data_IF_753889382959
#
_entry.id   IF_753889382959
#
_cell.length_a   1.000
_cell.length_b   1.000
_cell.length_c   1.000
_cell.angle_alpha   90.00
_cell.angle_beta   90.00
_cell.angle_gamma   90.00
#
_symmetry.space_group_name_H-M   'P 1'
#
loop_
_entity.id
_entity.type
_entity.pdbx_description
1 polymer ?
#
# COMPACT_ATOMS: atom_id res chain seq x y z
N UNK A 1 23.87 1.50 -1.55
CA UNK A 1 22.44 1.06 -0.61
C UNK A 1 21.37 -0.06 -1.48
N UNK A 2 21.58 -1.17 -0.66
CA UNK A 2 20.81 -1.67 -1.22
C UNK A 2 19.27 -1.56 -1.34
N UNK A 3 18.31 -1.93 -2.43
CA UNK A 3 17.50 -1.64 -3.39
C UNK A 3 16.32 -2.35 -2.44
N UNK A 4 15.98 -2.49 -1.53
CA UNK A 4 14.60 -3.80 -0.67
C UNK A 4 13.61 -2.74 -0.69
N UNK A 5 12.51 -3.87 -0.52
CA UNK A 5 11.01 -4.07 -0.14
C UNK A 5 10.55 -4.45 1.30
N UNK A 6 10.18 -3.38 2.00
CA UNK A 6 9.55 -3.87 2.87
C UNK A 6 8.45 -4.82 2.79
N UNK A 7 7.86 -5.46 3.64
CA UNK A 7 6.75 -6.83 3.83
C UNK A 7 6.36 -6.77 4.48
N UNK A 8 5.66 -6.00 5.61
CA UNK A 8 4.77 -5.77 7.17
C UNK A 8 3.68 -7.09 6.56
N UNK A 9 3.36 -7.88 7.22
CA UNK A 9 2.60 -8.59 7.69
C UNK A 9 1.70 -8.60 9.22
N UNK A 10 0.44 -8.22 9.27
CA UNK A 10 -0.57 -7.98 9.94
C UNK A 10 -0.92 -9.53 10.55
N UNK A 11 -0.79 -10.09 11.46
CA UNK A 11 -1.22 -11.14 12.24
C UNK A 11 -1.95 -11.26 13.35
N UNK A 12 -2.73 -9.66 13.74
CA UNK A 12 -3.84 -9.88 14.78
C UNK A 12 -5.25 -9.03 13.98
N UNK A 13 -6.36 -8.39 14.37
CA UNK A 13 -7.11 -9.75 14.84
C UNK A 13 -7.25 -10.90 13.56
N UNK A 14 -7.31 -10.19 12.14
CA UNK A 14 -7.02 -11.42 11.42
C UNK A 14 -5.37 -11.02 10.53
N UNK A 15 -5.47 -12.36 9.96
CA UNK A 15 -3.85 -11.83 9.25
C UNK A 15 -4.17 -12.22 7.53
N UNK A 16 -2.72 -11.15 7.17
CA UNK A 16 -2.77 -11.40 5.63
C UNK A 16 -2.75 -12.95 5.04
N UNK A 17 -3.08 -12.94 4.39
CA UNK A 17 -3.14 -14.16 3.23
C UNK A 17 -1.90 -14.59 2.51
N UNK A 18 -2.11 -15.96 1.86
CA UNK A 18 -0.84 -16.36 1.32
C UNK A 18 -0.63 -15.19 -0.07
N UNK A 19 -2.04 -14.86 -0.33
CA UNK A 19 -2.02 -13.68 -1.45
C UNK A 19 -1.04 -12.82 -1.67
N UNK A 20 -0.66 -11.80 -0.57
CA UNK A 20 0.58 -11.12 -0.32
C UNK A 20 1.93 -11.55 -0.63
N UNK A 21 2.27 -12.78 -0.14
CA UNK A 21 3.30 -13.19 -0.67
C UNK A 21 3.40 -13.24 -1.91
N UNK A 22 2.29 -13.95 -3.23
CA UNK A 22 2.46 -13.94 -4.41
C UNK A 22 2.52 -12.34 -4.54
N UNK A 23 1.57 -11.66 -4.62
CA UNK A 23 2.08 -10.53 -5.10
C UNK A 23 3.42 -9.26 -4.74
N UNK A 24 4.29 -9.80 -3.27
CA UNK A 24 5.25 -8.93 -2.60
C UNK A 24 6.84 -10.14 -4.05
N UNK A 25 6.01 -11.19 -3.98
CA UNK A 25 7.35 -11.70 -5.48
C UNK A 25 6.76 -11.09 -6.19
N UNK A 26 6.02 -11.26 -7.00
CA UNK A 26 6.01 -10.32 -8.48
C UNK A 26 6.68 -9.16 -8.35
N UNK A 27 6.22 -7.95 -7.14
CA UNK A 27 6.66 -6.76 -7.18
C UNK A 27 8.39 -6.84 -7.21
N UNK A 28 8.83 -7.39 -6.50
CA UNK A 28 10.28 -7.64 -6.56
C UNK A 28 10.98 -8.04 -7.60
N UNK A 29 10.38 -8.90 -8.23
CA UNK A 29 10.70 -10.10 -9.61
C UNK A 29 10.64 -8.86 -10.52
N UNK A 30 9.92 -7.47 -10.56
CA UNK A 30 9.46 -7.11 -11.55
C UNK A 30 10.46 -5.67 -11.34
N UNK A 31 10.84 -5.56 -9.85
CA UNK A 31 11.77 -4.31 -9.75
C UNK A 31 13.29 -4.93 -9.74
N UNK A 32 13.43 -6.23 -9.79
CA UNK A 32 14.59 -6.91 -9.41
C UNK A 32 15.03 -6.17 -8.01
N UNK A 33 14.04 -6.52 -7.15
CA UNK A 33 14.66 -6.10 -5.66
C UNK A 33 14.67 -6.96 -4.86
N UNK A 34 15.46 -6.72 -3.84
CA UNK A 34 15.42 -8.18 -2.37
C UNK A 34 14.50 -7.72 -1.76
N UNK A 35 13.68 -8.31 -1.04
CA UNK A 35 12.62 -8.41 0.19
C UNK A 35 13.24 -8.42 1.51
N UNK A 36 12.17 -7.67 2.44
CA UNK A 36 12.55 -7.58 3.95
C UNK A 36 11.46 -7.78 4.76
N UNK A 37 11.01 -8.94 4.89
CA UNK A 37 9.43 -9.13 5.53
C UNK A 37 9.58 -8.94 6.96
N UNK A 38 8.25 -8.28 7.73
CA UNK A 38 7.95 -7.69 8.99
C UNK A 38 7.00 -8.74 9.48
N UNK A 39 6.62 -9.54 10.10
CA UNK A 39 5.67 -10.20 10.76
C UNK A 39 5.45 -9.01 12.20
N UNK A 40 4.47 -8.75 12.15
CA UNK A 40 3.70 -7.65 13.48
C UNK A 40 2.88 -8.70 13.91
N UNK A 41 3.49 -8.39 15.33
CA UNK A 41 3.35 -9.61 16.35
C UNK A 41 2.31 -9.13 17.46
N UNK A 42 0.81 -9.98 17.97
CA UNK A 42 0.15 -8.91 18.79
C UNK A 42 1.36 -8.95 20.31
N UNK A 43 0.78 -7.71 21.10
CA UNK A 43 1.41 -7.82 22.35
C UNK A 43 0.57 -6.79 22.80
N UNK A 44 -0.30 -7.86 23.74
CA UNK A 44 -1.38 -7.08 24.79
C UNK A 44 -1.34 -6.82 25.86
N UNK A 45 -1.19 -5.68 26.13
CA UNK A 45 -0.56 -5.37 27.82
C UNK A 45 -1.27 -5.69 28.83
N UNK A 46 -1.01 -6.05 29.55
CA UNK A 46 -1.13 -6.67 30.67
C UNK A 46 -2.17 -5.69 32.06
N UNK A 47 -3.73 -5.86 31.76
CA UNK A 47 -4.74 -4.76 32.23
C UNK A 47 -4.91 -5.51 33.75
N UNK A 48 -4.04 -4.42 34.35
CA UNK A 48 -4.04 -4.79 36.00
C UNK A 48 -4.96 -3.87 36.62
N UNK A 49 -5.65 -4.03 36.29
CA UNK A 49 -7.24 -3.38 36.91
C UNK A 49 -7.78 -4.26 38.03
N UNK A 50 -8.28 -4.46 39.21
CA UNK A 50 -9.46 -5.02 39.90
C UNK A 50 -10.50 -6.16 39.49
N UNK A 51 -11.00 -5.63 38.43
CA UNK A 51 -12.15 -6.02 37.80
C UNK A 51 -11.33 -6.93 36.63
N UNK A 52 -10.26 -6.62 36.19
CA UNK A 52 -9.57 -8.18 35.16
C UNK A 52 -9.20 -9.18 36.03
N UNK A 53 -8.88 -8.98 37.69
CA UNK A 53 -8.23 -10.20 38.38
C UNK A 53 -9.57 -10.90 38.78
N UNK A 54 -10.71 -10.39 38.35
CA UNK A 54 -12.44 -11.36 38.45
C UNK A 54 -12.79 -11.94 37.21
N UNK A 55 -12.48 -11.46 36.37
CA UNK A 55 -12.23 -12.79 34.89
C UNK A 55 -11.78 -13.58 34.84
N UNK A 56 -12.26 -14.78 35.48
CA UNK A 56 -10.89 -15.98 35.66
C UNK A 56 -11.11 -16.55 33.80
N UNK A 57 -9.58 -16.49 33.32
CA UNK A 57 -9.74 -16.81 32.15
C UNK A 57 -8.83 -15.39 31.03
N UNK A 58 -8.81 -14.40 31.23
CA UNK A 58 -8.08 -13.21 30.62
C UNK A 58 -6.35 -13.78 30.44
N UNK A 59 -5.96 -14.13 31.47
CA UNK A 59 -4.77 -14.00 30.91
C UNK A 59 -4.07 -15.49 30.07
N UNK A 60 -5.00 -16.37 30.47
CA UNK A 60 -5.00 -17.64 29.46
C UNK A 60 -5.59 -17.33 27.94
N UNK A 61 -6.35 -16.31 27.78
CA UNK A 61 -7.07 -15.86 26.66
C UNK A 61 -5.58 -14.77 25.95
N UNK A 62 -4.69 -13.98 26.40
CA UNK A 62 -4.16 -13.46 26.19
C UNK A 62 -3.05 -14.04 25.46
N UNK A 63 -2.33 -14.84 26.34
CA UNK A 63 -1.63 -15.39 25.93
C UNK A 63 -1.59 -16.92 24.46
N UNK A 64 -2.75 -16.80 24.49
CA UNK A 64 -3.30 -17.83 23.52
C UNK A 64 -3.48 -17.15 22.13
N UNK A 65 -4.14 -15.69 22.35
CA UNK A 65 -3.85 -14.96 21.02
C UNK A 65 -2.34 -14.27 20.65
N UNK A 66 -1.83 -13.92 21.99
CA UNK A 66 -0.28 -13.61 21.55
C UNK A 66 0.27 -14.68 20.63
N UNK A 67 0.20 -15.89 21.09
CA UNK A 67 0.56 -17.34 20.59
C UNK A 67 0.12 -17.69 19.32
N UNK A 68 -1.03 -17.49 18.66
CA UNK A 68 -1.50 -17.85 17.58
C UNK A 68 -1.09 -16.59 16.96
N UNK A 69 -0.77 -15.39 17.15
CA UNK A 69 -0.49 -14.70 16.53
C UNK A 69 0.92 -14.89 15.72
N UNK A 70 1.86 -15.37 17.07
CA UNK A 70 3.04 -15.84 16.38
C UNK A 70 3.28 -16.61 15.60
N UNK A 71 2.29 -17.90 16.03
CA UNK A 71 2.25 -18.90 14.85
C UNK A 71 2.00 -18.50 13.48
N UNK A 72 1.05 -17.27 13.01
CA UNK A 72 0.46 -16.73 11.95
C UNK A 72 2.11 -15.73 11.58
N UNK A 73 2.46 -15.51 12.51
CA UNK A 73 3.78 -14.50 11.52
C UNK A 73 5.03 -15.46 11.33
N UNK A 74 4.91 -16.88 12.10
CA UNK A 74 6.05 -17.27 11.52
C UNK A 74 5.86 -18.34 10.01
N UNK A 75 4.56 -18.77 10.19
CA UNK A 75 3.72 -19.17 8.96
C UNK A 75 4.53 -18.09 7.51
N UNK A 76 3.84 -17.04 7.96
CA UNK A 76 4.00 -16.06 6.51
C UNK A 76 5.16 -15.87 6.59
N UNK A 77 6.44 -15.44 7.18
CA UNK A 77 7.77 -15.40 7.63
C UNK A 77 8.19 -16.63 6.29
N UNK A 78 8.11 -18.00 6.49
CA UNK A 78 8.18 -19.10 6.17
C UNK A 78 7.60 -19.21 4.48
N UNK A 79 6.69 -18.69 4.27
CA UNK A 79 5.69 -19.08 3.19
C UNK A 79 6.59 -18.22 2.05
N UNK A 80 7.01 -16.91 2.76
CA UNK A 80 7.36 -16.05 2.15
C UNK A 80 8.83 -16.14 1.55
N UNK A 81 9.81 -16.82 2.93
CA UNK A 81 11.12 -17.09 2.16
C UNK A 81 11.12 -18.42 1.39
N UNK A 82 9.94 -18.88 1.72
CA UNK A 82 9.81 -20.32 0.40
C UNK A 82 9.85 -19.92 -1.31
N UNK A 83 9.03 -18.74 -1.17
CA UNK A 83 8.76 -18.20 -2.21
C UNK A 83 10.01 -17.66 -3.07
N UNK A 84 10.86 -16.41 -1.93
CA UNK A 84 11.72 -15.93 -2.62
C UNK A 84 12.76 -16.78 -3.03
N UNK A 85 12.76 -17.74 -2.71
CA UNK A 85 14.01 -18.75 -2.48
C UNK A 85 13.39 -19.55 -3.93
N UNK A 86 12.69 -19.40 -4.69
CA UNK A 86 11.42 -20.58 -5.65
C UNK A 86 12.43 -19.20 -6.76
N UNK A 87 12.37 -17.85 -6.14
CA UNK A 87 12.62 -16.93 -7.13
C UNK A 87 13.57 -15.99 -7.40
N UNK A 88 14.62 -16.71 -6.54
CA UNK A 88 15.90 -16.23 -7.19
C UNK A 88 16.30 -14.76 -6.21
N UNK A 89 15.50 -14.29 -5.16
CA UNK A 89 14.96 -12.80 -4.35
C UNK A 89 16.04 -13.33 -2.95
N UNK A 90 16.84 -12.43 -3.07
CA UNK A 90 17.52 -12.45 -1.51
C UNK A 90 16.18 -11.77 -0.48
N UNK A 91 16.33 -12.52 0.73
CA UNK A 91 15.44 -12.35 1.30
C UNK A 91 15.71 -12.03 3.10
N UNK A 92 15.15 -11.42 3.74
CA UNK A 92 15.38 -11.26 5.01
C UNK A 92 13.39 -11.12 5.94
N UNK A 93 14.13 -11.74 6.85
CA UNK A 93 12.98 -12.32 7.82
C UNK A 93 13.12 -11.93 9.10
N UNK A 94 11.93 -11.22 9.91
CA UNK A 94 11.83 -10.74 11.34
C UNK A 94 10.33 -11.23 12.06
N UNK A 95 10.31 -10.64 13.08
CA UNK A 95 9.28 -10.42 14.53
C UNK A 95 9.35 -9.49 14.45
N UNK A 96 8.58 -8.51 14.53
CA UNK A 96 8.52 -6.94 15.24
C UNK A 96 7.11 -7.31 16.68
N UNK A 97 7.61 -7.22 17.53
CA UNK A 97 5.91 -7.33 18.62
C UNK A 97 5.31 -5.54 18.86
N UNK A 98 4.40 -5.50 18.93
CA UNK A 98 3.38 -4.01 19.42
C UNK A 98 2.38 -4.20 19.64
N UNK A 99 1.93 -3.34 20.93
CA UNK A 99 0.62 -3.26 20.79
C UNK A 99 -0.59 -3.19 19.53
N UNK A 100 -1.09 -3.87 19.36
CA UNK A 100 -2.67 -3.47 17.85
C UNK A 100 -2.92 -1.95 17.93
N UNK A 101 -3.11 -0.91 18.94
CA UNK A 101 -3.13 0.25 18.50
C UNK A 101 -1.85 0.70 17.60
N UNK A 102 -0.52 0.65 18.12
CA UNK A 102 0.87 1.00 17.47
C UNK A 102 1.29 0.25 16.12
N UNK A 103 0.70 -0.49 15.81
CA UNK A 103 1.04 -1.60 14.35
C UNK A 103 1.51 -0.58 13.56
N UNK A 104 0.66 0.67 13.08
CA UNK A 104 0.54 1.54 11.81
C UNK A 104 2.27 2.13 12.80
N UNK A 105 2.30 2.87 13.55
CA UNK A 105 4.04 3.74 14.09
C UNK A 105 4.76 2.38 13.81
N UNK A 106 4.87 1.64 14.44
CA UNK A 106 5.78 0.11 14.12
C UNK A 106 6.41 -0.01 12.55
N UNK A 107 5.08 -0.23 11.58
CA UNK A 107 4.81 -0.45 10.35
C UNK A 107 6.02 1.10 9.58
N UNK A 108 5.65 2.04 9.76
CA UNK A 108 5.65 3.15 9.80
C UNK A 108 7.25 3.70 10.04
N UNK A 109 7.74 3.16 11.33
CA UNK A 109 9.48 3.45 11.68
C UNK A 109 10.04 2.80 11.02
N UNK A 110 9.93 1.28 10.75
CA UNK A 110 10.74 -0.02 9.48
C UNK A 110 10.46 0.55 8.38
N UNK A 111 9.62 0.71 7.57
CA UNK A 111 8.99 1.60 6.60
C UNK A 111 10.47 2.89 6.04
N UNK A 112 11.06 3.51 7.28
CA UNK A 112 11.73 4.59 7.15
C UNK A 112 13.05 4.23 6.32
N UNK A 113 13.70 3.04 6.24
CA UNK A 113 14.96 2.39 6.08
C UNK A 113 14.44 1.64 5.03
N UNK A 114 14.01 1.26 4.14
CA UNK A 114 13.02 1.01 3.00
C UNK A 114 13.02 1.68 1.70
N UNK A 115 13.07 1.26 0.35
CA UNK A 115 12.32 2.12 -0.71
C UNK A 115 11.18 2.58 -0.89
N UNK A 116 10.73 1.00 -0.72
CA UNK A 116 8.96 0.55 -0.82
C UNK A 116 8.25 0.16 0.49
N UNK A 117 7.39 -0.03 0.36
CA UNK A 117 6.54 -1.10 1.00
C UNK A 117 5.66 -1.58 0.38
N UNK A 118 5.38 -3.09 0.37
CA UNK A 118 4.02 -3.97 -0.30
C UNK A 118 3.11 -4.11 0.78
N UNK A 119 1.85 -3.60 0.82
CA UNK A 119 1.17 -4.22 1.78
C UNK A 119 -0.14 -4.54 1.25
N UNK A 120 -0.52 -5.66 1.91
CA UNK A 120 -1.71 -6.66 1.76
C UNK A 120 -3.32 -5.72 2.32
N UNK A 121 -4.02 -5.63 1.53
CA UNK A 121 -5.05 -5.02 2.21
C UNK A 121 -6.53 -5.82 1.59
N UNK A 122 -7.37 -6.17 2.94
CA UNK A 122 -8.55 -6.58 2.54
C UNK A 122 -9.73 -5.90 3.26
N UNK A 123 -10.59 -5.34 2.93
CA UNK A 123 -12.32 -4.88 3.21
C UNK A 123 -12.14 -4.90 4.72
N UNK A 124 -12.25 -6.45 5.14
CA UNK A 124 -12.09 -6.34 6.45
C UNK A 124 -11.26 -6.37 7.32
N UNK A 125 -10.33 -5.90 7.03
CA UNK A 125 -8.76 -6.04 8.02
C UNK A 125 -8.30 -4.61 8.74
N UNK A 126 -9.02 -3.86 9.87
CA UNK A 126 -8.47 -2.89 9.86
C UNK A 126 -7.03 -2.76 10.28
N UNK A 127 -6.49 -3.47 10.74
CA UNK A 127 -5.09 -3.52 11.38
C UNK A 127 -4.20 -3.43 9.43
N UNK A 128 -4.24 -3.97 8.59
CA UNK A 128 -3.30 -4.00 7.65
C UNK A 128 -4.12 -2.71 7.22
N UNK A 129 -5.44 -1.76 7.40
CA UNK A 129 -5.43 -0.69 6.90
C UNK A 129 -4.60 0.13 7.96
N UNK A 130 -4.41 0.21 9.02
CA UNK A 130 -3.50 1.11 9.83
C UNK A 130 -2.35 0.95 9.63
N UNK A 131 -1.89 -0.16 8.83
CA UNK A 131 -0.38 -0.59 8.96
C UNK A 131 -0.26 0.51 7.21
N UNK A 132 -1.07 0.68 6.51
CA UNK A 132 -1.11 0.91 5.10
C UNK A 132 -0.86 2.70 5.65
N UNK A 133 -1.78 3.30 6.43
CA UNK A 133 -2.33 4.97 6.89
C UNK A 133 -1.16 4.85 7.24
N UNK A 134 -0.04 4.40 8.68
CA UNK A 134 0.79 4.74 9.03
C UNK A 134 2.31 4.83 7.96
N UNK A 135 2.47 3.75 7.42
CA UNK A 135 3.26 3.76 6.51
C UNK A 135 3.24 5.10 5.09
N UNK A 136 2.30 5.21 4.60
CA UNK A 136 1.73 6.21 3.80
C UNK A 136 2.40 7.78 4.53
N UNK A 137 1.80 8.03 5.97
CA UNK A 137 1.95 9.38 6.29
C UNK A 137 2.74 9.58 7.21
N UNK A 138 3.71 8.06 8.38
CA UNK A 138 4.49 8.40 8.81
C UNK A 138 5.77 7.97 8.49
N UNK A 139 6.20 7.36 7.41
CA UNK A 139 7.17 6.96 6.76
C UNK A 139 7.87 7.64 6.08
N UNK A 140 7.61 8.60 5.24
CA UNK A 140 7.85 9.79 4.71
C UNK A 140 8.53 8.58 3.31
N UNK A 141 8.00 7.05 2.98
CA UNK A 141 7.92 6.40 1.76
C UNK A 141 6.82 5.88 1.40
N UNK A 142 6.78 5.96 -0.24
CA UNK A 142 5.98 5.26 -0.97
C UNK A 142 5.41 3.86 -0.44
N UNK A 143 4.20 3.88 -0.19
CA UNK A 143 3.50 2.15 -0.02
C UNK A 143 2.70 2.19 -1.20
N UNK A 144 3.11 0.83 -1.76
CA UNK A 144 2.30 -0.18 -2.67
C UNK A 144 0.66 -0.95 -2.01
N UNK A 145 -0.10 -0.71 -2.14
CA UNK A 145 -1.12 -1.48 -1.88
C UNK A 145 -1.19 -1.95 -2.72
N UNK A 146 -1.94 -3.88 -1.71
CA UNK A 146 -2.11 -4.63 -2.95
C UNK A 146 -3.62 -5.14 -2.28
N UNK A 147 -4.67 -5.21 -2.83
CA UNK A 147 -5.65 -6.14 -2.68
C UNK A 147 -5.69 -7.50 -2.53
N UNK A 148 -5.79 -8.57 -1.63
CA UNK A 148 -5.36 -9.62 -0.92
C UNK A 148 -6.56 -10.49 -1.86
N UNK A 149 -7.47 -10.02 -2.44
CA UNK A 149 -8.85 -10.48 -2.68
C UNK A 149 -9.00 -10.36 -4.69
N UNK A 150 -8.18 -9.46 -5.09
CA UNK A 150 -8.73 -9.51 -6.48
C UNK A 150 -7.07 -9.92 -6.83
N UNK A 151 -7.19 -10.48 -8.81
CA UNK A 151 -5.80 -11.14 -9.28
C UNK A 151 -5.10 -10.13 -9.54
N UNK A 152 -3.62 -10.74 -9.49
CA UNK A 152 -2.37 -9.55 -9.36
C UNK A 152 -2.53 -8.97 -11.12
N UNK A 153 -2.45 -8.11 -11.06
CA UNK A 153 -2.46 -7.11 -12.34
C UNK A 153 -0.88 -7.10 -12.58
N UNK A 154 -0.97 -7.33 -13.71
CA UNK A 154 0.67 -6.95 -14.51
C UNK A 154 1.38 -5.16 -14.26
N UNK A 155 2.36 -4.99 -14.34
CA UNK A 155 2.85 -3.78 -14.27
C UNK A 155 3.02 -2.80 -15.52
N UNK A 156 3.10 -4.02 -16.43
CA UNK A 156 3.61 -3.69 -18.03
C UNK A 156 2.70 -1.93 -18.77
N UNK A 157 1.48 -1.83 -17.92
CA UNK A 157 0.79 -0.72 -18.12
C UNK A 157 -0.04 -0.27 -16.61
N UNK A 158 0.78 1.38 -16.29
CA UNK A 158 0.38 2.02 -15.29
C UNK A 158 -0.28 2.99 -15.76
N UNK A 159 -1.36 3.37 -14.84
CA UNK A 159 -2.58 4.73 -14.71
C UNK A 159 -1.68 5.77 -13.79
N UNK A 160 -1.63 6.85 -13.90
CA UNK A 160 -1.51 8.13 -12.85
C UNK A 160 -3.00 8.64 -12.60
N UNK A 161 -3.17 9.05 -11.47
CA UNK A 161 -3.91 9.71 -11.20
C UNK A 161 -3.77 11.00 -11.13
N UNK A 162 -3.65 11.86 -11.68
CA UNK A 162 -3.22 13.28 -11.90
C UNK A 162 -3.77 14.63 -11.81
N UNK A 163 -3.79 15.41 -10.96
CA UNK A 163 -4.53 16.68 -10.95
C UNK A 163 -3.67 17.62 -10.56
N UNK A 164 -2.56 17.52 -10.94
CA UNK A 164 -1.37 18.70 -10.78
C UNK A 164 -1.14 19.33 -9.16
N UNK A 165 -1.32 18.37 -8.38
CA UNK A 165 -0.64 18.70 -7.09
C UNK A 165 0.50 18.42 -6.81
N UNK A 166 0.91 18.60 -5.63
CA UNK A 166 2.27 18.43 -4.97
C UNK A 166 2.61 16.96 -4.35
N UNK A 167 1.57 16.61 -4.59
CA UNK A 167 1.62 14.75 -3.66
C UNK A 167 1.66 13.83 -5.06
N UNK A 168 0.64 14.40 -5.72
CA UNK A 168 0.81 13.56 -7.44
C UNK A 168 1.93 13.62 -7.58
N UNK A 169 2.79 14.99 -7.72
CA UNK A 169 4.15 14.78 -8.49
C UNK A 169 4.87 14.05 -7.78
N UNK A 170 5.19 14.09 -6.50
CA UNK A 170 5.80 12.96 -5.34
C UNK A 170 5.41 11.51 -5.45
N UNK A 171 3.97 11.46 -6.39
CA UNK A 171 4.14 9.89 -6.12
C UNK A 171 4.47 9.43 -7.68
N UNK A 172 4.91 10.53 -8.92
CA UNK A 172 5.28 10.05 -10.23
C UNK A 172 6.61 10.07 -9.79
N UNK A 173 7.27 10.47 -9.10
CA UNK A 173 8.93 10.38 -8.49
C UNK A 173 8.91 8.92 -7.56
N UNK A 174 8.35 8.68 -6.88
CA UNK A 174 8.66 7.45 -6.41
C UNK A 174 7.88 6.43 -7.02
N UNK A 175 7.27 6.53 -8.17
CA UNK A 175 6.45 5.47 -8.87
C UNK A 175 7.58 5.05 -10.27
N UNK A 176 9.13 6.00 -10.07
CA UNK A 176 9.83 6.00 -11.72
C UNK A 176 10.49 4.45 -11.83
N UNK A 177 10.46 3.90 -10.45
CA UNK A 177 11.02 2.55 -10.75
C UNK A 177 9.91 1.60 -11.64
N UNK A 178 8.95 1.81 -11.35
CA UNK A 178 7.72 1.17 -12.42
C UNK A 178 7.62 1.44 -13.29
N UNK A 179 7.51 3.10 -13.49
CA UNK A 179 7.44 3.58 -14.86
C UNK A 179 8.53 3.53 -15.91
N UNK A 180 9.63 3.42 -15.14
CA UNK A 180 10.97 2.87 -16.26
C UNK A 180 11.11 0.94 -17.17
N UNK A 181 10.03 0.53 -15.85
CA UNK A 181 9.54 -0.72 -16.57
C UNK A 181 8.66 -0.96 -17.65
N UNK A 182 7.31 -0.36 -17.58
CA UNK A 182 6.50 0.13 -17.89
C UNK A 182 5.96 0.20 -19.57
N UNK A 183 5.59 -0.65 -20.41
CA UNK A 183 5.09 -0.75 -21.60
C UNK A 183 4.52 0.42 -22.06
N UNK A 184 3.63 1.17 -21.34
CA UNK A 184 2.42 2.23 -21.93
C UNK A 184 2.32 2.89 -20.34
N UNK A 185 2.19 4.09 -20.29
CA UNK A 185 2.24 5.02 -19.18
C UNK A 185 0.71 5.93 -19.49
N UNK A 186 -0.48 5.50 -18.63
CA UNK A 186 -2.24 6.61 -18.75
C UNK A 186 -2.42 7.22 -17.99
N UNK A 187 -1.64 8.98 -17.90
CA UNK A 187 -2.01 10.29 -16.92
C UNK A 187 -3.65 10.14 -17.39
N UNK A 188 -3.87 9.66 -16.36
CA UNK A 188 -5.86 10.31 -16.14
C UNK A 188 -5.94 11.45 -15.41
N UNK A 189 -6.81 12.00 -16.04
CA UNK A 189 -7.11 13.75 -15.49
C UNK A 189 -8.48 13.61 -15.08
N UNK A 190 -9.54 13.47 -13.87
CA UNK A 190 -10.92 13.59 -13.57
C UNK A 190 -11.10 14.93 -13.47
N UNK A 191 -11.95 15.37 -14.59
CA UNK A 191 -12.50 16.92 -14.28
C UNK A 191 -13.64 17.39 -14.03
N UNK A 192 -14.58 16.39 -13.94
CA UNK A 192 -15.78 16.55 -12.61
C UNK A 192 -15.69 16.95 -11.46
N UNK A 193 -14.65 16.58 -11.07
CA UNK A 193 -14.56 16.35 -9.51
C UNK A 193 -14.33 17.81 -8.28
N UNK A 194 -13.22 18.75 -9.22
CA UNK A 194 -12.80 19.20 -8.64
C UNK A 194 -12.31 20.72 -9.80
N UNK A 195 -12.10 21.87 -9.41
CA UNK A 195 -11.99 23.08 -10.23
C UNK A 195 -10.09 22.49 -10.50
N UNK A 196 -10.13 22.20 -11.70
CA UNK A 196 -8.23 21.75 -12.17
C UNK A 196 -7.89 23.75 -12.27
N UNK A 197 -6.99 23.75 -12.31
CA UNK A 197 -5.39 24.49 -12.68
C UNK A 197 -5.79 25.36 -13.95
N UNK A 198 -5.76 24.06 -14.37
CA UNK A 198 -5.32 23.70 -16.25
C UNK A 198 -5.96 22.54 -16.84
N UNK A 199 -6.67 22.75 -17.80
CA UNK A 199 -7.30 21.89 -18.64
C UNK A 199 -5.66 20.82 -19.42
N UNK A 200 -5.21 21.23 -19.76
CA UNK A 200 -3.92 20.48 -19.85
C UNK A 200 -2.83 20.28 -18.94
N UNK A 201 -3.48 20.05 -18.22
CA UNK A 201 -2.25 19.17 -17.01
C UNK A 201 -1.89 17.92 -17.29
N UNK A 202 -2.78 17.04 -17.81
CA UNK A 202 -2.18 15.38 -18.25
C UNK A 202 -1.71 15.32 -19.28
N UNK A 203 -2.00 16.02 -20.42
CA UNK A 203 -0.98 16.74 -21.81
C UNK A 203 0.47 16.98 -21.36
N UNK A 204 0.56 17.70 -20.61
CA UNK A 204 2.17 18.65 -19.77
C UNK A 204 2.73 17.03 -19.49
N UNK A 205 2.16 16.74 -18.41
CA UNK A 205 2.53 15.38 -17.22
C UNK A 205 3.03 14.73 -18.48
N UNK A 206 2.38 13.89 -19.66
CA UNK A 206 2.37 12.99 -21.07
C UNK A 206 3.60 13.30 -21.25
N UNK A 207 3.79 14.71 -22.11
CA UNK A 207 4.52 15.43 -22.76
C UNK A 207 6.12 15.19 -22.01
N UNK A 208 5.84 15.75 -20.43
CA UNK A 208 7.34 15.47 -19.61
C UNK A 208 7.73 14.04 -20.01
N UNK A 209 6.83 13.35 -19.54
CA UNK A 209 7.03 11.73 -19.60
C UNK A 209 7.73 11.23 -20.84
N UNK A 210 7.17 11.77 -21.96
CA UNK A 210 7.43 11.19 -23.55
C UNK A 210 8.72 11.69 -23.61
N UNK A 211 9.39 13.04 -23.06
CA UNK A 211 10.77 13.39 -23.70
C UNK A 211 12.02 12.96 -22.35
N UNK A 212 11.30 11.80 -21.51
CA UNK A 212 12.52 10.53 -20.89
C UNK A 212 12.18 9.73 -21.47
N UNK A 213 11.44 9.49 -22.95
CA UNK A 213 11.67 8.00 -23.34
C UNK A 213 10.80 7.10 -23.03
N UNK A 214 9.25 7.95 -22.38
CA UNK A 214 8.81 7.05 -21.63
C UNK A 214 7.78 6.96 -22.62
N UNK A 215 6.49 5.90 -22.99
CA UNK A 215 5.58 6.01 -23.51
C UNK A 215 4.01 6.43 -22.83
N UNK A 216 4.15 7.44 -22.58
CA UNK A 216 2.83 7.93 -21.95
C UNK A 216 1.58 8.76 -23.06
N UNK A 217 0.29 8.89 -22.67
CA UNK A 217 -0.80 9.23 -23.22
C UNK A 217 -1.47 9.74 -22.04
N UNK A 218 -2.28 11.10 -22.53
CA UNK A 218 -3.19 11.46 -21.59
C UNK A 218 -4.49 11.20 -21.69
N UNK A 219 -5.39 11.14 -20.95
CA UNK A 219 -6.71 11.09 -20.50
C UNK A 219 -7.00 11.81 -19.97
N UNK A 220 -8.54 12.33 -20.15
CA UNK A 220 -9.74 13.00 -19.32
C UNK A 220 -10.83 11.80 -19.02
N UNK A 221 -10.65 12.24 -17.59
CA UNK A 221 -12.30 10.68 -17.11
C UNK A 221 -12.97 12.13 -16.34
N UNK A 222 -14.25 11.08 -16.44
CA UNK A 222 -15.81 11.90 -15.70
C UNK A 222 -15.66 11.03 -14.66
N UNK A 223 -15.84 11.27 -13.28
CA UNK A 223 -16.49 10.70 -12.06
C UNK A 223 -17.86 10.17 -12.25
N UNK A 224 -18.37 11.35 -12.69
CA UNK A 224 -19.93 11.37 -12.30
C UNK A 224 -20.78 11.28 -11.39
N UNK A 225 -21.55 10.59 -10.67
CA UNK A 225 -22.17 10.13 -9.57
C UNK A 225 -21.24 9.13 -8.52
N UNK A 226 -20.07 8.61 -9.57
CA UNK A 226 -19.47 7.45 -8.62
C UNK A 226 -18.06 7.86 -7.62
N UNK A 227 -17.87 7.65 -6.61
CA UNK A 227 -16.42 8.15 -5.70
C UNK A 227 -15.33 8.03 -6.49
N UNK A 228 -14.67 9.15 -6.61
CA UNK A 228 -13.50 9.74 -6.95
C UNK A 228 -12.42 8.23 -6.96
N UNK A 229 -12.24 7.54 -6.10
CA UNK A 229 -11.47 6.63 -5.88
C UNK A 229 -12.04 5.25 -6.58
N UNK A 230 -13.63 4.85 -6.77
CA UNK A 230 -14.09 4.29 -7.38
C UNK A 230 -14.03 4.19 -9.34
N UNK A 231 -14.33 5.88 -9.42
CA UNK A 231 -13.82 5.79 -11.05
C UNK A 231 -12.30 6.19 -11.48
N UNK A 232 -11.87 6.66 -10.59
CA UNK A 232 -10.23 6.10 -10.97
C UNK A 232 -9.18 4.92 -10.80
N UNK A 233 -9.94 4.07 -9.99
CA UNK A 233 -9.68 2.51 -10.50
C UNK A 233 -10.41 1.86 -11.61
N UNK A 234 -11.74 2.17 -11.59
CA UNK A 234 -12.28 1.21 -12.68
C UNK A 234 -11.74 2.17 -14.14
N UNK A 235 -11.54 3.43 -14.16
CA UNK A 235 -10.87 4.28 -15.69
C UNK A 235 -9.76 3.59 -15.87
N UNK A 236 -8.62 3.34 -14.67
CA UNK A 236 -7.33 2.60 -14.89
C UNK A 236 -7.83 1.51 -15.55
N UNK A 237 -8.63 0.41 -14.31
CA UNK A 237 -8.42 -0.91 -15.37
C UNK A 237 -9.77 -1.11 -16.61
N UNK A 238 -10.02 -0.13 -17.41
CA UNK A 238 -10.64 -0.13 -18.49
C UNK A 238 -9.78 0.57 -19.54
N UNK A 239 -8.45 0.69 -19.09
CA UNK A 239 -7.46 1.37 -20.10
C UNK A 239 -6.35 0.10 -19.65
N UNK A 240 -6.39 -0.85 -19.39
CA UNK A 240 -5.71 -1.74 -18.97
C UNK A 240 -4.38 -2.43 -17.82
N UNK A 241 -4.75 -1.20 -17.25
CA UNK A 241 -3.44 -0.75 -15.87
C UNK A 241 -3.72 -1.65 -14.94
N UNK A 242 -2.67 -2.13 -15.04
CA UNK A 242 -2.53 -3.17 -13.66
C UNK A 242 -2.13 -2.53 -11.88
N UNK A 243 -1.30 -1.06 -12.35
CA UNK A 243 -1.36 -0.63 -11.31
C UNK A 243 -1.57 0.97 -11.39
N UNK A 244 -2.16 1.62 -10.34
CA UNK A 244 -2.64 2.78 -10.08
C UNK A 244 -1.48 3.82 -9.45
N UNK A 245 -0.95 4.49 -9.75
CA UNK A 245 -0.59 5.93 -9.26
C UNK A 245 -0.78 7.17 -8.56
N UNK A 246 -0.97 7.26 -7.49
CA UNK A 246 -1.69 8.44 -7.24
C UNK A 246 -0.72 9.09 -5.21
N UNK A 247 -1.10 10.29 -5.32
CA UNK A 247 -0.95 10.83 -4.24
C UNK A 247 -1.45 11.00 -3.01
N UNK A 248 -1.35 10.61 -1.94
CA UNK A 248 -2.01 10.95 -0.58
C UNK A 248 -1.95 12.59 -0.04
N UNK A 249 -3.46 12.64 0.31
CA UNK A 249 -4.02 13.75 0.94
C UNK A 249 -3.00 15.24 -0.05
N UNK A 250 -4.06 15.73 -1.06
CA UNK A 250 -3.92 16.97 -1.45
C UNK A 250 -3.98 18.46 -0.62
N UNK A 251 -4.32 18.21 0.52
CA UNK A 251 -4.93 19.26 1.23
C UNK A 251 -4.69 19.20 2.74
N UNK A 252 -4.23 20.81 3.48
CA UNK A 252 -3.56 20.91 4.69
C UNK A 252 -4.25 20.18 5.39
N UNK A 253 -3.77 19.44 6.48
CA UNK A 253 -4.16 18.91 7.63
C UNK A 253 -4.78 20.29 8.76
N UNK A 254 -5.68 20.41 8.60
CA UNK A 254 -6.79 20.55 9.63
C UNK A 254 -6.80 19.43 10.18
N UNK A 255 -6.40 20.17 11.82
CA UNK A 255 -6.55 19.12 13.08
C UNK A 255 -7.90 18.10 12.88
N UNK A 256 -8.79 17.39 12.00
CA UNK A 256 -9.62 16.65 11.98
C UNK A 256 -9.69 15.64 10.94
N UNK A 257 -9.87 14.48 11.09
CA UNK A 257 -9.76 13.47 10.23
C UNK A 257 -10.64 13.37 9.20
N UNK A 258 -10.69 13.96 7.91
CA UNK A 258 -11.35 14.23 7.18
C UNK A 258 -10.53 13.62 5.67
N UNK A 259 -10.74 12.36 5.23
CA UNK A 259 -9.58 11.67 4.67
C UNK A 259 -10.24 12.31 3.32
N UNK A 260 -9.33 12.91 2.16
CA UNK A 260 -9.66 13.14 1.06
C UNK A 260 -10.93 11.66 0.40
N UNK A 261 -11.64 12.19 -0.66
CA UNK A 261 -12.30 11.18 -0.61
C UNK A 261 -11.33 10.03 -1.47
N UNK A 262 -10.78 10.53 -2.49
CA UNK A 262 -9.81 9.27 -3.38
C UNK A 262 -8.53 8.66 -2.09
N UNK A 263 -8.05 9.24 -1.52
CA UNK A 263 -7.06 8.28 -0.59
C UNK A 263 -8.01 7.42 0.29
N UNK A 264 -9.02 7.49 0.99
CA UNK A 264 -10.02 7.08 1.98
C UNK A 264 -10.33 6.07 0.91
N UNK A 265 -11.24 5.91 0.07
CA UNK A 265 -11.62 5.04 -0.78
C UNK A 265 -10.69 4.07 -1.28
N UNK A 266 -9.63 4.20 -2.11
CA UNK A 266 -8.29 3.18 -2.30
C UNK A 266 -8.31 2.49 -1.16
N UNK A 267 -8.21 2.73 0.15
CA UNK A 267 -7.61 2.32 0.89
C UNK A 267 -8.70 1.56 2.09
N UNK A 268 -9.70 2.23 1.59
CA UNK A 268 -11.38 1.27 1.83
C UNK A 268 -11.66 -0.11 1.12
N UNK A 269 -11.61 0.41 -0.24
CA UNK A 269 -12.09 -0.77 -1.17
C UNK A 269 -11.11 -0.80 -2.05
N UNK A 270 -9.57 -1.38 -1.91
CA UNK A 270 -9.05 -1.65 -3.24
C UNK A 270 -9.34 -2.45 -3.85
N UNK A 271 -9.33 -1.94 -5.54
CA UNK A 271 -10.00 -3.60 -6.37
C UNK A 271 -8.52 -3.85 -7.36
N UNK A 272 -7.95 -2.66 -7.35
CA UNK A 272 -6.55 -2.91 -8.19
C UNK A 272 -4.93 -2.30 -7.16
N UNK A 273 -3.99 -3.05 -7.59
CA UNK A 273 -2.64 -2.00 -7.10
C UNK A 273 -2.59 -0.98 -7.06
N UNK A 274 -2.34 0.26 -5.99
CA UNK A 274 -2.64 1.09 -5.84
C UNK A 274 -1.20 1.67 -4.95
N UNK A 275 -0.34 2.45 -6.04
CA UNK A 275 1.31 3.18 -5.26
C UNK A 275 0.29 4.66 -4.62
N UNK A 276 0.58 4.34 -3.73
CA UNK A 276 0.49 5.94 -2.90
C UNK A 276 1.44 6.91 -2.61
N UNK A 277 2.07 7.76 -1.97
CA UNK A 277 2.74 8.62 -1.39
C UNK A 277 2.56 9.85 -0.96
N UNK A 278 2.84 10.76 0.05
CA UNK A 278 2.79 11.81 0.54
C UNK A 278 3.47 12.79 0.65
#
# INVERSE_FOLDING_TARGET
MRQDILVPFVTYPDANTDALVDRAIAVATFLGRDIHAVALEVDIPDVSNLVSRLLIGLPDMIRRTEADSRARGAALLGAIEAAATRAGIRFAGESASAEPALFGDRAAELARYHDLSVVGLSASNDSARMVAEGIVFGSGRPALLVPEAAPPGAFDRIAIAWDGSRVAARAVTDAQPFLERAGEIVVLTVTDDKPLADAGLGTRLAAGLAARGLTARAVSALRGNRPIAAALQADAAAHGAGLLVMGGYGHSRLRDFVLGGATEGVLSEPTMSVLLSH
#
